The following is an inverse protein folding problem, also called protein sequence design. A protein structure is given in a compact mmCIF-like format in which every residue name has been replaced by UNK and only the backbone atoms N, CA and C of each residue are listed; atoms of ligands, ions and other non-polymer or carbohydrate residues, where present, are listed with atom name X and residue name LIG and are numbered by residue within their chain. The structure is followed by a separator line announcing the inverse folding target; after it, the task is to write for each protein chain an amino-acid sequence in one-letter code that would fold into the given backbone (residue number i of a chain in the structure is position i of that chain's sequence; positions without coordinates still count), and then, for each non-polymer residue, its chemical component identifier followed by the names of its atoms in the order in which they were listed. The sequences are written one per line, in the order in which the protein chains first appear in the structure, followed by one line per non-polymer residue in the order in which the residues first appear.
data_IF_578183546728
#
_entry.id   IF_578183546728
#
_cell.length_a   1.000
_cell.length_b   1.000
_cell.length_c   1.000
_cell.angle_alpha   90.00
_cell.angle_beta   90.00
_cell.angle_gamma   90.00
#
_symmetry.space_group_name_H-M   'P 1'
#
loop_
_entity.id
_entity.type
_entity.pdbx_description
1 polymer ?
#
# COMPACT_ATOMS: atom_id res chain seq x y z
N UNK A 1 39.52 5.97 -1.15
CA UNK A 1 40.36 7.03 -0.83
C UNK A 1 42.11 7.63 -0.70
N UNK A 2 42.30 7.93 -1.92
CA UNK A 2 43.70 8.82 -1.54
C UNK A 2 43.77 10.13 -1.00
N UNK A 3 44.88 10.23 -1.05
CA UNK A 3 45.41 11.41 -0.07
C UNK A 3 46.92 11.83 -0.38
N UNK A 4 46.79 13.18 -0.12
CA UNK A 4 48.45 14.06 -0.61
C UNK A 4 48.88 14.50 0.45
N UNK A 5 50.11 14.71 0.64
CA UNK A 5 51.14 15.00 1.50
C UNK A 5 50.25 16.58 3.00
N UNK A 6 49.21 16.94 2.06
CA UNK A 6 48.52 18.12 2.85
C UNK A 6 47.38 17.07 3.14
N UNK A 7 47.02 16.55 3.56
CA UNK A 7 45.96 15.28 3.65
C UNK A 7 44.31 15.71 3.08
N UNK A 8 44.63 16.43 1.45
CA UNK A 8 43.73 16.94 1.08
C UNK A 8 43.11 15.41 0.07
N UNK A 9 42.14 15.18 -0.23
CA UNK A 9 41.26 14.01 -0.93
C UNK A 9 42.10 14.35 -2.13
N UNK A 10 42.71 13.62 -2.93
CA UNK A 10 43.51 13.17 -4.30
C UNK A 10 42.47 12.76 -5.73
N UNK A 11 41.72 11.54 -4.55
CA UNK A 11 41.38 10.43 -5.25
C UNK A 11 40.20 9.72 -4.52
N UNK A 12 38.73 9.80 -5.11
CA UNK A 12 37.86 9.17 -4.93
C UNK A 12 36.99 8.22 -6.13
N UNK A 13 37.42 6.50 -5.54
CA UNK A 13 36.57 6.06 -6.70
C UNK A 13 35.41 5.73 -5.61
N UNK A 14 33.81 6.47 -6.29
CA UNK A 14 32.56 5.55 -5.72
C UNK A 14 33.03 4.20 -5.77
N UNK A 15 32.44 3.67 -4.50
CA UNK A 15 32.32 2.30 -4.70
C UNK A 15 30.82 2.24 -5.41
N UNK A 16 30.57 0.86 -6.35
CA UNK A 16 29.04 0.99 -7.45
C UNK A 16 28.09 0.62 -5.86
N UNK A 17 27.01 1.46 -6.11
CA UNK A 17 26.35 1.20 -4.49
C UNK A 17 25.23 -0.06 -4.96
N UNK A 18 25.56 -0.79 -6.38
CA UNK A 18 25.15 -2.00 -6.33
C UNK A 18 26.13 -3.23 -6.52
N UNK A 19 26.61 -3.55 -6.01
CA UNK A 19 27.42 -4.85 -6.36
C UNK A 19 26.77 -5.94 -7.37
N UNK A 20 28.12 -6.92 -8.21
CA UNK A 20 27.05 -7.68 -9.44
C UNK A 20 25.82 -8.69 -8.71
N UNK A 21 25.99 -9.03 -7.81
CA UNK A 21 25.03 -9.83 -7.10
C UNK A 21 23.34 -9.34 -7.03
N UNK A 22 23.81 -7.97 -6.17
CA UNK A 22 22.74 -6.90 -5.90
C UNK A 22 21.78 -7.03 -7.38
N UNK A 23 22.77 -6.37 -8.59
CA UNK A 23 22.31 -5.97 -9.90
C UNK A 23 21.35 -7.41 -10.33
N UNK A 24 22.02 -8.62 -10.36
CA UNK A 24 21.59 -9.70 -10.73
C UNK A 24 20.12 -9.86 -10.05
N UNK A 25 20.11 -9.63 -8.89
CA UNK A 25 18.61 -10.10 -8.13
C UNK A 25 17.96 -9.05 -8.43
N UNK A 26 18.30 -7.49 -8.95
CA UNK A 26 16.80 -6.72 -9.34
C UNK A 26 16.90 -6.72 -10.81
N UNK A 27 17.97 -7.34 -11.70
CA UNK A 27 17.40 -8.25 -13.19
C UNK A 27 15.98 -9.80 -12.85
N UNK A 28 17.00 -10.27 -11.82
CA UNK A 28 15.52 -11.19 -11.90
C UNK A 28 14.36 -11.04 -11.54
N UNK A 29 14.16 -10.07 -10.89
CA UNK A 29 12.84 -9.72 -10.18
C UNK A 29 12.14 -9.10 -11.70
N UNK A 30 12.87 -8.37 -12.47
CA UNK A 30 12.18 -7.35 -13.27
C UNK A 30 12.06 -9.08 -14.61
N UNK A 31 12.93 -9.49 -14.70
CA UNK A 31 12.12 -10.70 -15.54
C UNK A 31 11.28 -11.44 -14.74
N UNK A 32 11.19 -11.35 -13.32
CA UNK A 32 9.93 -12.36 -12.83
C UNK A 32 8.09 -11.58 -13.25
N UNK A 33 8.65 -10.23 -12.46
CA UNK A 33 7.46 -9.28 -13.16
C UNK A 33 7.28 -9.08 -14.39
N UNK A 34 7.46 -9.38 -15.45
CA UNK A 34 7.41 -9.41 -16.72
C UNK A 34 6.73 -11.11 -17.16
N UNK A 35 6.18 -11.77 -16.03
CA UNK A 35 6.14 -13.24 -15.87
C UNK A 35 4.52 -13.44 -15.67
N UNK A 36 4.44 -12.21 -15.19
CA UNK A 36 3.12 -12.08 -14.24
C UNK A 36 1.95 -11.26 -15.13
N UNK A 37 0.71 -11.39 -14.67
CA UNK A 37 -0.37 -10.66 -15.52
C UNK A 37 -0.37 -9.40 -15.09
N UNK A 38 -0.30 -8.26 -15.83
CA UNK A 38 -0.30 -6.67 -15.02
C UNK A 38 -1.66 -6.20 -14.37
N UNK A 39 -2.62 -7.14 -14.94
CA UNK A 39 -4.32 -6.92 -14.27
C UNK A 39 -4.40 -8.10 -12.67
N UNK A 40 -3.97 -8.88 -13.02
CA UNK A 40 -4.43 -9.84 -11.36
C UNK A 40 -3.02 -10.72 -10.55
N UNK A 41 -1.63 -10.54 -11.54
CA UNK A 41 -0.89 -10.79 -10.63
C UNK A 41 -0.71 -12.43 -10.77
N UNK A 42 -1.42 -12.81 -11.61
CA UNK A 42 -1.32 -14.68 -11.73
C UNK A 42 0.01 -14.72 -13.12
N UNK A 43 0.91 -15.78 -12.53
CA UNK A 43 1.87 -16.18 -13.88
C UNK A 43 0.63 -16.56 -15.27
N UNK A 44 1.40 -15.37 -16.34
CA UNK A 44 0.26 -15.63 -17.86
C UNK A 44 0.03 -16.99 -18.05
N UNK A 45 0.73 -17.83 -18.32
CA UNK A 45 0.30 -19.34 -18.38
C UNK A 45 -0.99 -19.82 -17.49
N UNK A 46 -0.84 -19.34 -16.41
CA UNK A 46 -2.30 -19.75 -15.62
C UNK A 46 -3.74 -18.85 -15.86
N UNK A 47 -2.93 -17.45 -16.70
CA UNK A 47 -3.89 -16.41 -16.58
C UNK A 47 -5.25 -16.54 -17.58
N UNK A 48 -4.25 -16.94 -18.61
CA UNK A 48 -4.37 -17.73 -20.48
C UNK A 48 -5.00 -18.79 -20.35
N UNK A 49 -4.62 -19.87 -19.60
CA UNK A 49 -5.27 -21.04 -19.95
C UNK A 49 -6.81 -21.21 -19.99
N UNK A 50 -7.38 -21.72 -20.71
CA UNK A 50 -8.25 -21.77 -21.15
C UNK A 50 -9.13 -22.23 -20.07
N UNK A 51 -8.69 -23.34 -19.57
CA UNK A 51 -9.39 -24.59 -18.57
C UNK A 51 -9.32 -24.09 -17.17
N UNK A 52 -9.03 -22.54 -16.83
CA UNK A 52 -8.73 -22.22 -15.82
C UNK A 52 -10.04 -21.87 -14.76
N UNK A 53 -11.23 -21.50 -15.62
CA UNK A 53 -11.88 -21.29 -14.71
C UNK A 53 -12.47 -22.72 -14.13
N UNK A 54 -12.08 -23.87 -14.39
CA UNK A 54 -12.59 -25.09 -14.06
C UNK A 54 -12.04 -25.79 -12.94
N UNK A 55 -10.64 -24.76 -13.22
CA UNK A 55 -9.44 -25.84 -12.39
C UNK A 55 -9.53 -24.88 -10.50
N UNK A 56 -9.51 -23.31 -10.50
CA UNK A 56 -9.31 -22.33 -9.49
C UNK A 56 -10.90 -22.05 -8.86
N UNK A 57 -11.20 -22.29 -7.64
CA UNK A 57 -12.17 -21.76 -6.91
C UNK A 57 -11.25 -19.98 -6.23
N UNK A 58 -12.04 -18.66 -6.56
CA UNK A 58 -12.24 -17.88 -5.97
C UNK A 58 -12.83 -17.82 -4.18
N UNK A 59 -12.46 -17.71 -3.37
CA UNK A 59 -13.20 -17.27 -1.86
C UNK A 59 -13.03 -15.68 -1.67
N UNK A 60 -14.02 -15.04 -1.45
CA UNK A 60 -14.50 -13.63 -0.89
C UNK A 60 -13.82 -13.44 0.73
N UNK A 61 -12.54 -13.12 0.83
CA UNK A 61 -12.37 -12.75 2.53
C UNK A 61 -12.45 -11.66 3.20
N UNK A 62 -13.34 -11.68 4.25
CA UNK A 62 -14.01 -10.10 4.91
C UNK A 62 -12.76 -9.54 5.58
N UNK A 63 -12.11 -9.05 5.38
CA UNK A 63 -11.34 -7.76 5.89
C UNK A 63 -11.78 -7.69 7.26
N UNK A 64 -11.16 -8.62 8.67
CA UNK A 64 -12.26 -8.30 9.88
C UNK A 64 -11.32 -7.20 10.99
N UNK A 65 -10.58 -6.64 10.31
CA UNK A 65 -10.15 -5.08 10.77
C UNK A 65 -10.95 -3.88 10.54
N UNK A 66 -11.31 -4.62 8.94
CA UNK A 66 -12.54 -3.65 8.85
C UNK A 66 -13.83 -3.32 9.28
N UNK A 67 -14.15 -5.02 9.78
CA UNK A 67 -15.27 -4.58 10.29
C UNK A 67 -15.17 -4.95 12.06
N UNK A 68 -13.91 -4.82 12.62
CA UNK A 68 -14.39 -4.36 13.69
C UNK A 68 -14.28 -3.18 14.10
N UNK A 69 -13.55 -1.76 13.26
CA UNK A 69 -13.60 -0.74 12.78
C UNK A 69 -15.02 0.17 12.71
N UNK A 70 -16.01 -1.06 11.53
CA UNK A 70 -17.30 -0.24 11.52
C UNK A 70 -18.51 -0.34 12.75
N UNK A 71 -17.74 -1.67 13.15
CA UNK A 71 -18.55 -2.07 15.03
C UNK A 71 -18.30 -0.76 15.84
N UNK A 72 -16.95 -0.49 16.18
CA UNK A 72 -16.51 0.55 16.66
C UNK A 72 -16.91 1.81 16.32
N UNK A 73 -17.47 1.98 15.23
CA UNK A 73 -17.82 3.18 15.10
C UNK A 73 -19.05 3.52 15.25
N UNK A 74 -20.15 2.50 14.98
CA UNK A 74 -21.60 2.19 15.30
C UNK A 74 -21.42 2.56 16.78
N UNK A 75 -20.77 1.94 17.95
CA UNK A 75 -21.19 1.80 18.99
C UNK A 75 -20.57 3.21 19.73
N UNK A 76 -19.68 3.46 19.34
CA UNK A 76 -19.54 5.15 18.99
C UNK A 76 -20.62 6.20 18.77
N UNK A 77 -21.49 5.91 17.56
CA UNK A 77 -22.87 6.98 17.44
C UNK A 77 -23.77 6.88 18.44
N UNK A 78 -23.96 5.27 18.50
CA UNK A 78 -24.85 4.90 19.75
C UNK A 78 -24.78 5.27 20.99
N UNK A 79 -23.13 5.68 21.76
CA UNK A 79 -23.39 6.42 22.49
C UNK A 79 -23.47 7.79 22.53
N UNK A 80 -23.10 8.40 21.58
CA UNK A 80 -23.05 9.81 20.88
C UNK A 80 -24.42 10.53 20.08
N UNK A 81 -25.33 9.47 20.04
CA UNK A 81 -26.18 9.78 19.36
C UNK A 81 -27.33 10.73 20.02
N UNK A 82 -27.15 11.41 21.12
CA UNK A 82 -27.62 12.61 21.96
C UNK A 82 -27.14 13.99 21.36
N UNK A 83 -25.46 13.72 21.41
CA UNK A 83 -24.84 14.88 21.14
C UNK A 83 -25.07 15.65 19.62
N UNK A 84 -25.27 14.17 18.48
CA UNK A 84 -25.16 14.85 17.51
C UNK A 84 -26.91 16.20 17.56
N UNK A 85 -27.73 15.51 18.17
CA UNK A 85 -29.05 16.57 18.41
C UNK A 85 -28.61 18.04 19.10
N UNK A 86 -27.61 17.63 19.81
CA UNK A 86 -27.00 19.23 20.56
C UNK A 86 -26.48 20.23 19.61
N UNK A 87 -25.49 20.06 18.50
CA UNK A 87 -24.68 20.20 17.83
C UNK A 87 -25.65 20.55 16.96
N UNK A 88 -26.74 19.82 16.30
CA UNK A 88 -27.52 20.79 15.12
C UNK A 88 -28.44 21.66 15.82
N UNK A 89 -29.11 21.45 16.88
CA UNK A 89 -29.66 22.76 17.32
C UNK A 89 -29.11 23.73 17.77
N UNK A 90 -27.54 23.55 18.21
CA UNK A 90 -27.13 24.80 18.66
C UNK A 90 -26.43 25.55 17.21
N UNK A 91 -26.12 25.22 16.02
CA UNK A 91 -26.10 25.84 14.43
C UNK A 91 -27.27 26.92 14.60
N UNK A 92 -28.50 26.28 14.55
CA UNK A 92 -29.64 27.12 14.01
C UNK A 92 -30.17 28.07 15.11
N UNK A 93 -29.72 27.82 16.57
CA UNK A 93 -29.89 29.02 17.37
C UNK A 93 -28.70 30.48 17.15
N UNK A 94 -27.98 30.69 16.00
CA UNK A 94 -27.11 31.40 15.75
C UNK A 94 -27.64 32.46 14.72
N UNK A 95 -29.01 31.92 13.69
CA UNK A 95 -29.44 32.80 12.92
C UNK A 95 -30.61 33.43 13.18
N UNK A 96 -30.31 34.83 13.67
CA UNK A 96 -31.64 35.45 13.94
C UNK A 96 -31.66 36.41 12.87
N UNK A 97 -32.92 35.79 12.16
CA UNK A 97 -33.43 36.84 10.78
C UNK A 97 -33.67 38.33 11.28
N UNK A 98 -33.26 39.26 10.42
CA UNK A 98 -33.04 40.63 11.20
C UNK A 98 -34.71 40.95 10.46
#
# INVERSE_FOLDING_TARGET
MERDGHRRITGYTPESEWDQTERDWMLALDDYEHSLCPRCGMPVSVCHDELTPTRYTAEAGVCQISLMRDIAAEDWRKQHDGEAGIKTMSLTTAIKAR
#
